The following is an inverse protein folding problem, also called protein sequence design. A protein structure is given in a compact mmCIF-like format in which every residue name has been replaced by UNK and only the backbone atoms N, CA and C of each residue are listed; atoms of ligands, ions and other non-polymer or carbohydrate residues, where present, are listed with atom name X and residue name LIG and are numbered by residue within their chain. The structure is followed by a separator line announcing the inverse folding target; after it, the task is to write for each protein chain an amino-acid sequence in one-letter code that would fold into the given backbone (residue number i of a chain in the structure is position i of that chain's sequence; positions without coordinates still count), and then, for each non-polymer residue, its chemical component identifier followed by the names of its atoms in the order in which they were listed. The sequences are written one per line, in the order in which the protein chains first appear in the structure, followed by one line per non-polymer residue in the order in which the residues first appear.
data_IF_413770886346
#
_entry.id   IF_413770886346
#
_cell.length_a   1.000
_cell.length_b   1.000
_cell.length_c   1.000
_cell.angle_alpha   90.00
_cell.angle_beta   90.00
_cell.angle_gamma   90.00
#
_symmetry.space_group_name_H-M   'P 1'
#
loop_
_entity.id
_entity.type
_entity.pdbx_description
1 polymer ?
#
# COMPACT_ATOMS: atom_id res chain seq x y z
N UNK A 1 -60.25 67.38 60.03
CA UNK A 1 -59.46 67.49 58.85
C UNK A 1 -57.99 67.33 58.61
N UNK A 2 -58.19 65.98 58.08
CA UNK A 2 -56.43 65.58 58.15
C UNK A 2 -56.30 65.06 56.58
N UNK A 3 -55.68 65.67 56.07
CA UNK A 3 -54.58 65.50 54.52
C UNK A 3 -53.50 64.68 55.14
N UNK A 4 -53.61 63.21 54.26
CA UNK A 4 -52.55 62.58 55.09
C UNK A 4 -52.09 62.81 53.11
N UNK A 5 -50.97 62.94 53.57
CA UNK A 5 -49.48 63.44 52.45
C UNK A 5 -48.93 61.55 51.60
N UNK A 6 -49.27 61.15 51.22
CA UNK A 6 -49.32 59.96 50.27
C UNK A 6 -47.70 60.19 49.52
N UNK A 7 -46.60 59.76 50.74
CA UNK A 7 -45.23 59.93 50.02
C UNK A 7 -44.41 58.44 48.91
N UNK A 8 -44.52 59.19 47.94
CA UNK A 8 -44.42 58.30 46.14
C UNK A 8 -42.62 57.80 46.95
N UNK A 9 -42.14 56.62 47.08
CA UNK A 9 -40.82 55.70 47.29
C UNK A 9 -40.42 55.98 45.73
N UNK A 10 -39.15 56.52 45.36
CA UNK A 10 -38.50 56.14 44.18
C UNK A 10 -38.24 55.20 44.29
N UNK A 11 -38.46 54.35 42.99
CA UNK A 11 -37.98 52.72 42.68
C UNK A 11 -36.33 52.77 42.47
N UNK A 12 -35.74 52.60 43.38
CA UNK A 12 -34.36 52.81 42.96
C UNK A 12 -33.65 51.87 41.67
N UNK A 13 -33.25 51.82 40.28
CA UNK A 13 -32.93 50.97 39.33
C UNK A 13 -31.48 51.13 39.62
N UNK A 14 -31.02 49.92 40.57
CA UNK A 14 -29.63 49.78 41.39
C UNK A 14 -29.47 48.68 40.04
N UNK A 15 -29.84 47.85 39.07
CA UNK A 15 -29.40 47.04 38.13
C UNK A 15 -28.40 47.17 36.83
N UNK A 16 -28.48 49.12 36.69
CA UNK A 16 -27.77 48.58 35.41
C UNK A 16 -25.76 48.46 35.53
N UNK A 17 -25.55 48.54 36.91
CA UNK A 17 -24.12 48.19 36.76
C UNK A 17 -23.78 46.66 36.24
N UNK A 18 -24.30 45.35 36.89
CA UNK A 18 -24.40 44.38 37.03
C UNK A 18 -24.37 43.64 35.38
N UNK A 19 -25.28 44.24 34.84
CA UNK A 19 -25.56 43.69 33.21
C UNK A 19 -24.17 44.15 32.16
N UNK A 20 -23.54 44.92 33.04
CA UNK A 20 -21.83 45.34 31.95
C UNK A 20 -21.46 44.00 32.12
N UNK A 21 -21.24 43.70 33.56
CA UNK A 21 -19.71 43.02 33.90
C UNK A 21 -20.52 41.72 33.40
N UNK A 22 -21.54 41.13 33.78
CA UNK A 22 -22.17 39.92 33.20
C UNK A 22 -22.26 39.71 31.84
N UNK A 23 -22.23 40.58 30.64
CA UNK A 23 -21.86 40.92 29.27
C UNK A 23 -20.25 41.10 28.83
N UNK A 24 -19.53 41.60 29.32
CA UNK A 24 -18.22 41.46 29.78
C UNK A 24 -17.89 40.01 29.80
N UNK A 25 -18.14 38.96 30.41
CA UNK A 25 -17.67 37.73 31.01
C UNK A 25 -17.89 37.20 30.22
N UNK A 26 -19.79 37.09 29.63
CA UNK A 26 -19.84 36.20 27.91
C UNK A 26 -19.34 36.91 26.64
N UNK A 27 -18.73 37.78 26.62
CA UNK A 27 -18.25 38.39 25.91
C UNK A 27 -16.55 37.75 25.42
N UNK A 28 -16.17 37.64 26.91
CA UNK A 28 -14.58 37.26 27.47
C UNK A 28 -15.12 35.79 27.09
N UNK A 29 -15.88 34.72 27.43
CA UNK A 29 -15.74 33.79 28.13
C UNK A 29 -15.95 32.69 26.36
N UNK A 30 -16.61 33.73 25.34
CA UNK A 30 -17.45 33.27 23.77
C UNK A 30 -16.17 33.48 23.11
N UNK A 31 -15.01 34.80 22.99
CA UNK A 31 -13.95 34.93 22.39
C UNK A 31 -12.55 33.70 23.03
N UNK A 32 -12.89 33.62 24.06
CA UNK A 32 -12.10 32.54 24.59
C UNK A 32 -12.26 31.14 24.28
N UNK A 33 -13.73 30.66 23.95
CA UNK A 33 -13.96 29.51 22.57
C UNK A 33 -14.02 29.49 21.80
N UNK A 34 -13.76 30.71 21.19
CA UNK A 34 -13.81 30.90 19.90
C UNK A 34 -12.02 30.77 19.50
N UNK A 35 -11.00 31.46 20.14
CA UNK A 35 -9.62 31.35 20.15
C UNK A 35 -9.21 29.92 20.33
N UNK A 36 -10.19 28.55 21.83
CA UNK A 36 -9.76 27.89 21.38
C UNK A 36 -10.48 26.70 20.58
N UNK A 37 -11.21 27.06 19.96
CA UNK A 37 -11.75 26.13 18.40
C UNK A 37 -10.94 26.58 16.76
N UNK A 38 -10.48 27.73 17.05
CA UNK A 38 -9.62 28.39 16.05
C UNK A 38 -8.18 28.02 16.14
N UNK A 39 -7.99 27.45 17.47
CA UNK A 39 -6.55 26.54 17.38
C UNK A 39 -6.89 25.25 16.27
N UNK A 40 -5.93 26.08 14.75
CA UNK A 40 -5.60 24.49 13.95
C UNK A 40 -4.83 23.81 15.02
N UNK A 41 -5.18 22.85 15.63
CA UNK A 41 -4.17 21.61 15.69
C UNK A 41 -3.35 21.94 14.29
N UNK A 42 -1.92 22.40 14.46
CA UNK A 42 -1.12 21.76 13.35
C UNK A 42 -0.63 20.26 13.45
N UNK A 43 -1.84 19.78 13.18
CA UNK A 43 -1.54 18.18 12.40
C UNK A 43 -0.34 18.80 11.40
N UNK A 44 0.63 18.27 12.01
CA UNK A 44 2.20 18.22 10.61
C UNK A 44 1.90 17.31 10.06
N UNK A 45 1.79 17.36 8.96
CA UNK A 45 0.91 16.26 7.85
C UNK A 45 2.45 15.34 7.81
N UNK A 46 2.49 14.36 7.96
CA UNK A 46 3.68 13.21 7.73
C UNK A 46 4.23 12.84 6.55
N UNK A 47 5.46 12.51 6.66
CA UNK A 47 6.01 12.69 4.87
C UNK A 47 4.94 10.83 4.02
N UNK A 48 4.59 11.85 3.69
CA UNK A 48 4.00 10.49 2.43
C UNK A 48 5.51 9.58 1.65
N UNK A 49 4.98 9.05 1.58
CA UNK A 49 5.61 6.94 1.42
C UNK A 49 5.90 6.91 0.01
N UNK A 50 6.93 7.27 -0.32
CA UNK A 50 7.27 6.99 -1.73
C UNK A 50 6.53 5.31 -2.49
N UNK A 51 5.96 5.62 -3.79
CA UNK A 51 6.18 4.02 -4.34
C UNK A 51 7.51 3.42 -4.46
N UNK A 52 7.38 2.15 -4.21
CA UNK A 52 8.43 1.03 -4.04
C UNK A 52 8.84 1.00 -5.78
N UNK A 53 9.94 1.70 -6.20
CA UNK A 53 10.29 1.45 -7.92
C UNK A 53 11.58 0.77 -8.15
N UNK A 54 12.32 0.63 -6.89
CA UNK A 54 14.20 0.22 -7.39
C UNK A 54 14.39 -0.51 -5.56
N UNK A 55 15.38 -0.91 -5.99
CA UNK A 55 15.81 -1.37 -4.50
C UNK A 55 16.39 -0.16 -4.12
N UNK A 56 17.53 0.72 -5.20
CA UNK A 56 18.03 1.80 -4.51
C UNK A 56 17.44 3.15 -4.85
N UNK A 57 16.79 3.68 -3.83
CA UNK A 57 15.79 4.68 -3.94
C UNK A 57 16.51 6.25 -3.69
N UNK A 58 16.58 7.23 -4.69
CA UNK A 58 17.28 8.54 -4.34
C UNK A 58 16.85 9.24 -4.28
N UNK A 59 15.43 10.16 -3.10
CA UNK A 59 15.09 11.64 -3.45
C UNK A 59 15.65 12.65 -3.46
N UNK A 60 17.09 12.39 -2.95
CA UNK A 60 17.74 13.91 -3.40
C UNK A 60 18.93 14.20 -3.94
N UNK A 61 19.04 13.44 -5.19
CA UNK A 61 20.40 12.99 -6.29
C UNK A 61 21.44 13.35 -5.44
N UNK A 62 21.57 13.03 -3.86
CA UNK A 62 22.80 13.17 -3.96
C UNK A 62 23.98 11.71 -4.29
N UNK A 63 23.39 10.59 -4.93
CA UNK A 63 24.21 9.60 -5.73
C UNK A 63 24.41 9.76 -6.84
N UNK A 64 25.60 9.60 -7.34
CA UNK A 64 25.69 9.79 -8.84
C UNK A 64 24.99 8.16 -9.35
N UNK A 65 24.83 8.31 -10.78
CA UNK A 65 24.23 7.13 -11.32
C UNK A 65 24.58 6.48 -11.73
N UNK A 66 26.13 6.11 -11.46
CA UNK A 66 26.77 5.23 -11.32
C UNK A 66 27.32 4.64 -10.12
N UNK A 67 26.64 5.36 -9.31
CA UNK A 67 26.74 4.46 -7.46
C UNK A 67 25.54 3.96 -7.75
N UNK A 68 24.16 4.40 -8.21
CA UNK A 68 22.96 3.98 -7.85
C UNK A 68 22.99 2.93 -8.79
N UNK A 69 23.50 2.57 -9.87
CA UNK A 69 23.35 1.58 -10.82
C UNK A 69 24.35 0.36 -10.21
N UNK A 70 25.08 0.64 -9.92
CA UNK A 70 25.90 -0.12 -8.82
C UNK A 70 25.64 -0.79 -7.65
N UNK A 71 24.77 -0.04 -6.89
CA UNK A 71 24.06 -0.25 -5.66
C UNK A 71 22.65 -1.24 -5.84
N UNK A 72 22.25 -0.82 -6.85
CA UNK A 72 20.70 -1.62 -7.37
C UNK A 72 21.54 -2.99 -7.90
N UNK A 73 22.29 -3.19 -8.77
CA UNK A 73 23.15 -4.13 -9.57
C UNK A 73 23.05 -4.91 -8.04
N UNK A 74 24.30 -4.73 -7.01
CA UNK A 74 24.76 -5.47 -6.08
C UNK A 74 23.55 -6.44 -5.20
N UNK A 75 22.37 -5.16 -4.63
CA UNK A 75 21.18 -5.43 -4.37
C UNK A 75 20.51 -6.67 -5.19
N UNK A 76 20.41 -6.33 -6.47
CA UNK A 76 19.46 -7.18 -7.51
C UNK A 76 20.58 -9.15 -7.63
N UNK A 77 21.59 -9.05 -7.70
CA UNK A 77 22.11 -9.93 -7.72
C UNK A 77 22.75 -10.99 -6.17
N UNK A 78 22.13 -10.03 -4.81
CA UNK A 78 22.17 -10.75 -4.25
C UNK A 78 20.61 -11.24 -3.61
N UNK A 79 19.66 -10.63 -3.89
CA UNK A 79 18.28 -11.44 -3.69
C UNK A 79 18.10 -12.42 -4.93
N UNK A 80 18.67 -12.36 -5.89
CA UNK A 80 19.06 -13.48 -6.43
C UNK A 80 19.68 -14.64 -6.29
N UNK A 81 20.29 -14.81 -5.43
CA UNK A 81 21.35 -15.71 -4.75
C UNK A 81 20.59 -15.95 -3.67
N UNK A 82 20.16 -15.15 -2.86
CA UNK A 82 19.52 -15.44 -1.43
C UNK A 82 17.85 -15.50 -1.45
N UNK A 83 17.60 -14.81 -2.02
CA UNK A 83 16.20 -14.63 -2.01
C UNK A 83 15.78 -13.16 -1.65
N UNK A 84 16.46 -12.90 -0.49
CA UNK A 84 16.24 -11.56 0.81
C UNK A 84 16.35 -10.27 0.54
N UNK A 85 14.90 -9.93 0.17
CA UNK A 85 15.03 -8.37 -0.43
C UNK A 85 15.65 -7.15 0.31
N UNK A 86 16.90 -6.64 -0.08
CA UNK A 86 17.00 -5.13 0.52
C UNK A 86 16.68 -3.89 -0.03
N UNK A 87 16.35 -2.92 0.73
CA UNK A 87 15.90 -1.77 0.02
C UNK A 87 16.57 -0.61 0.45
N UNK A 88 16.82 0.11 -0.12
CA UNK A 88 17.76 1.34 0.29
C UNK A 88 16.44 2.48 -0.07
N UNK A 89 16.37 3.67 0.71
CA UNK A 89 15.79 4.77 0.47
C UNK A 89 16.62 6.40 0.99
N UNK A 90 17.25 6.91 0.41
CA UNK A 90 17.76 8.16 1.23
C UNK A 90 16.55 9.35 0.41
N UNK A 91 16.31 9.67 1.42
CA UNK A 91 15.35 10.86 1.73
C UNK A 91 15.69 12.61 1.94
N UNK A 92 15.35 13.64 1.82
CA UNK A 92 15.24 14.88 2.48
C UNK A 92 15.50 15.29 4.04
N UNK A 93 14.54 14.26 4.61
CA UNK A 93 13.97 14.79 5.86
C UNK A 93 13.03 13.70 5.97
N UNK A 94 12.66 12.68 7.36
CA UNK A 94 11.42 12.14 7.92
C UNK A 94 10.47 13.27 8.85
N UNK A 95 10.96 14.06 9.12
CA UNK A 95 10.47 15.26 10.15
C UNK A 95 9.33 15.52 9.91
N UNK A 96 7.83 15.74 10.30
CA UNK A 96 7.94 15.98 11.90
C UNK A 96 8.39 14.18 12.27
N UNK A 97 7.99 13.33 12.10
CA UNK A 97 8.46 11.91 12.42
C UNK A 97 9.67 11.38 12.47
N UNK A 98 9.43 10.99 13.73
CA UNK A 98 10.87 9.99 13.98
C UNK A 98 11.76 8.85 12.67
N UNK A 99 12.40 8.75 12.17
CA UNK A 99 13.02 8.23 11.23
C UNK A 99 12.57 6.65 11.78
N UNK A 100 12.73 5.96 12.52
CA UNK A 100 12.46 4.83 13.53
C UNK A 100 10.48 4.99 12.80
N UNK A 101 10.03 5.41 13.20
CA UNK A 101 8.24 5.60 13.19
C UNK A 101 7.96 5.57 11.78
N UNK A 102 8.62 6.51 10.88
CA UNK A 102 8.88 6.38 9.32
C UNK A 102 8.91 5.20 8.96
N UNK A 103 10.15 4.35 8.95
CA UNK A 103 10.25 3.46 8.66
C UNK A 103 9.67 1.79 9.05
N UNK A 104 9.13 2.22 10.61
CA UNK A 104 7.99 1.29 9.85
C UNK A 104 6.41 1.14 9.65
N UNK A 105 6.70 2.41 9.21
CA UNK A 105 4.91 2.88 8.45
C UNK A 105 5.58 2.61 7.11
N UNK A 106 6.99 2.52 6.41
CA UNK A 106 7.38 1.49 5.30
C UNK A 106 7.33 1.06 5.28
N UNK A 107 7.71 -0.21 6.01
CA UNK A 107 8.11 -1.83 6.20
C UNK A 107 6.64 -2.07 6.58
N UNK A 108 5.38 -1.68 6.44
CA UNK A 108 4.31 -1.81 6.53
C UNK A 108 3.56 -1.65 5.27
N UNK A 109 3.70 -0.54 4.57
CA UNK A 109 3.07 -0.67 3.71
C UNK A 109 3.80 -1.40 2.44
N UNK A 110 5.17 -1.43 2.23
CA UNK A 110 6.27 -1.83 1.22
C UNK A 110 6.22 -3.95 1.81
N UNK A 111 6.15 -4.24 2.15
CA UNK A 111 6.12 -5.59 2.85
C UNK A 111 6.86 -6.16 2.07
N UNK A 112 8.28 -5.52 2.26
CA UNK A 112 9.56 -6.27 1.43
C UNK A 112 10.11 -7.98 1.92
N UNK A 113 10.74 -8.52 0.97
CA UNK A 113 11.07 -9.64 1.16
C UNK A 113 10.08 -10.59 0.66
N UNK A 114 10.51 -11.95 0.64
CA UNK A 114 9.56 -13.33 0.38
C UNK A 114 8.08 -13.77 1.03
N UNK A 115 7.06 -13.99 0.93
CA UNK A 115 5.82 -13.88 1.10
C UNK A 115 5.94 -14.95 1.89
N UNK A 116 6.49 -15.89 1.84
CA UNK A 116 6.49 -17.28 2.54
C UNK A 116 7.68 -17.07 3.86
N UNK A 117 8.52 -16.82 3.65
CA UNK A 117 10.34 -16.19 4.34
C UNK A 117 9.94 -14.92 5.21
N UNK A 118 9.51 -13.80 4.50
CA UNK A 118 9.20 -12.13 5.19
C UNK A 118 10.78 -11.58 5.30
N UNK A 119 11.68 -12.20 4.22
CA UNK A 119 13.24 -11.54 4.60
C UNK A 119 13.31 -10.53 4.05
N UNK A 120 12.53 -9.63 4.47
CA UNK A 120 13.15 -8.00 3.86
C UNK A 120 14.02 -7.38 4.94
N UNK A 121 15.05 -6.12 4.55
CA UNK A 121 15.56 -5.26 5.09
C UNK A 121 15.09 -4.21 4.51
N UNK A 122 15.21 -2.80 5.20
CA UNK A 122 15.04 -1.60 4.75
C UNK A 122 16.12 -1.05 5.45
N UNK A 123 17.23 -0.15 4.76
CA UNK A 123 18.08 0.65 5.50
C UNK A 123 17.60 2.12 4.63
N UNK A 124 17.12 3.27 5.52
CA UNK A 124 16.57 4.43 5.12
C UNK A 124 17.62 5.35 5.82
N UNK A 125 17.70 5.81 4.82
CA UNK A 125 18.55 7.31 5.01
C UNK A 125 17.95 8.70 4.93
N UNK A 126 18.13 9.50 6.33
CA UNK A 126 17.55 11.31 6.17
C UNK A 126 18.82 11.91 5.80
N UNK A 127 19.24 13.00 5.00
CA UNK A 127 19.94 13.51 4.94
C UNK A 127 20.11 14.60 5.65
N UNK A 128 18.90 15.27 5.35
CA UNK A 128 19.08 16.53 6.39
C UNK A 128 18.99 16.68 7.57
N UNK A 129 18.29 15.21 8.22
CA UNK A 129 18.20 15.07 9.73
C UNK A 129 19.52 14.33 10.20
N UNK A 130 20.60 13.97 9.06
CA UNK A 130 21.58 13.06 9.56
C UNK A 130 21.43 12.15 9.97
N UNK A 131 20.10 11.21 9.85
CA UNK A 131 19.71 10.07 10.75
C UNK A 131 19.37 9.00 9.91
N UNK A 132 19.75 7.96 9.98
CA UNK A 132 19.96 6.57 9.48
C UNK A 132 19.30 5.46 10.17
N UNK A 133 18.88 4.63 9.84
CA UNK A 133 17.63 3.38 10.31
C UNK A 133 18.29 1.99 9.15
N UNK A 134 18.81 1.09 10.04
CA UNK A 134 18.48 -0.43 9.34
C UNK A 134 17.35 -1.16 10.29
N UNK A 135 16.56 -1.39 9.75
CA UNK A 135 15.17 -1.90 9.71
C UNK A 135 15.80 -3.55 9.33
N UNK A 136 15.58 -4.69 10.01
CA UNK A 136 14.94 -5.82 9.80
C UNK A 136 13.70 -6.17 9.35
N UNK A 137 13.29 -7.18 8.73
CA UNK A 137 12.17 -7.49 8.97
C UNK A 137 12.59 -9.20 10.03
N UNK A 138 11.56 -9.60 10.51
CA UNK A 138 11.38 -10.50 12.09
C UNK A 138 12.14 -11.74 11.33
N UNK A 139 12.01 -12.19 10.58
CA UNK A 139 13.07 -13.50 10.05
C UNK A 139 14.07 -13.26 9.63
N UNK A 140 14.65 -11.51 9.58
CA UNK A 140 16.32 -11.31 9.27
C UNK A 140 16.42 -10.81 10.77
N UNK A 141 16.00 -11.02 11.90
CA UNK A 141 16.27 -10.58 13.45
C UNK A 141 17.61 -11.26 13.76
N UNK A 142 17.45 -12.93 13.14
CA UNK A 142 18.65 -13.74 13.97
C UNK A 142 19.83 -13.41 13.32
N UNK A 143 19.78 -13.19 11.67
CA UNK A 143 21.00 -12.46 10.95
C UNK A 143 21.50 -11.06 11.30
N UNK A 144 20.70 -10.29 11.61
CA UNK A 144 20.86 -8.83 12.11
C UNK A 144 19.99 -8.14 13.15
N UNK A 145 20.41 -8.54 14.63
CA UNK A 145 20.04 -8.21 15.75
C UNK A 145 19.94 -6.59 15.51
N UNK A 146 19.79 -6.19 16.41
CA UNK A 146 19.64 -4.58 16.63
C UNK A 146 20.96 -3.86 16.95
N UNK A 147 21.88 -4.90 18.33
CA UNK A 147 23.64 -4.81 18.43
C UNK A 147 23.96 -4.61 16.89
N UNK A 148 23.59 -5.73 16.35
CA UNK A 148 24.78 -6.22 14.82
C UNK A 148 24.30 -4.64 13.83
N UNK A 149 23.34 -4.39 13.85
CA UNK A 149 22.87 -2.99 13.14
C UNK A 149 23.67 -2.26 13.90
N UNK A 150 23.27 -1.59 15.11
CA UNK A 150 24.08 -0.41 15.15
C UNK A 150 25.39 -0.70 15.39
N UNK A 151 26.11 -1.57 15.40
CA UNK A 151 27.91 -1.42 14.87
C UNK A 151 27.59 -1.40 13.62
N UNK A 152 27.26 -2.00 12.54
CA UNK A 152 27.38 -1.75 10.95
C UNK A 152 27.16 -0.21 10.97
N UNK A 153 26.31 0.41 11.33
CA UNK A 153 25.93 1.79 11.68
C UNK A 153 27.16 2.51 11.74
N UNK A 154 27.20 2.62 13.53
CA UNK A 154 28.70 3.27 14.04
C UNK A 154 29.95 3.36 13.37
N UNK A 155 30.34 1.70 12.96
CA UNK A 155 31.32 1.80 12.69
C UNK A 155 31.77 1.68 11.22
N UNK A 156 30.75 1.59 10.48
CA UNK A 156 30.89 1.18 9.11
C UNK A 156 30.32 3.12 8.36
N UNK A 157 29.49 2.61 8.34
CA UNK A 157 28.29 3.74 7.65
C UNK A 157 28.42 5.18 8.23
N UNK A 158 28.70 5.73 9.48
CA UNK A 158 28.48 6.63 10.20
C UNK A 158 29.99 7.73 9.34
N UNK A 159 31.42 6.55 10.00
CA UNK A 159 32.61 7.65 9.43
C UNK A 159 32.48 8.02 8.13
N UNK A 160 31.81 7.08 7.17
CA UNK A 160 32.20 7.30 5.99
C UNK A 160 31.06 8.76 5.59
N UNK A 161 29.51 8.48 6.45
CA UNK A 161 28.77 9.97 6.05
C UNK A 161 29.48 10.78 6.14
N UNK A 162 30.07 10.78 7.37
CA UNK A 162 30.60 12.13 8.55
C UNK A 162 32.07 12.58 7.55
N UNK A 163 32.30 12.03 6.32
CA UNK A 163 33.48 12.67 5.22
C UNK A 163 32.64 13.03 3.91
N UNK A 164 31.51 12.89 3.59
CA UNK A 164 30.73 13.04 2.80
C UNK A 164 30.70 12.14 2.23
N UNK A 165 30.85 10.96 1.99
CA UNK A 165 31.05 9.77 1.23
C UNK A 165 30.03 8.77 1.82
N UNK A 166 29.00 9.44 0.89
CA UNK A 166 27.60 8.52 1.34
C UNK A 166 27.41 7.15 0.48
N UNK A 167 28.10 7.06 -0.97
CA UNK A 167 27.77 5.59 -1.36
C UNK A 167 28.86 4.49 -0.86
N UNK A 168 29.75 5.11 -0.78
CA UNK A 168 30.78 4.14 0.01
C UNK A 168 30.70 3.80 1.29
N UNK A 169 29.99 4.64 2.02
CA UNK A 169 29.04 4.60 3.63
C UNK A 169 27.74 3.26 3.06
N UNK A 170 26.95 3.61 2.21
CA UNK A 170 26.33 2.19 1.92
C UNK A 170 26.79 1.51 1.12
N UNK A 171 27.71 1.22 0.25
CA UNK A 171 28.22 0.05 -0.38
C UNK A 171 28.84 -0.54 0.79
N UNK A 172 29.86 0.18 1.86
CA UNK A 172 30.35 -0.70 2.70
C UNK A 172 29.26 -1.70 4.04
N UNK A 173 28.48 -1.05 4.09
CA UNK A 173 27.19 -1.18 4.96
C UNK A 173 26.44 -1.94 4.41
N UNK A 174 25.88 -2.17 3.29
CA UNK A 174 25.41 -3.23 2.42
C UNK A 174 25.96 -4.49 2.27
N UNK A 175 27.58 -4.32 2.09
CA UNK A 175 28.26 -5.63 2.32
C UNK A 175 28.41 -6.39 3.49
N UNK A 176 28.34 -5.32 4.54
CA UNK A 176 28.68 -6.16 5.88
C UNK A 176 27.38 -6.95 6.35
N UNK A 177 26.17 -6.18 6.02
CA UNK A 177 25.12 -6.35 6.19
C UNK A 177 24.36 -8.02 5.35
N UNK A 178 24.77 -7.72 3.90
CA UNK A 178 24.78 -9.27 2.88
C UNK A 178 25.40 -10.22 3.73
N UNK A 179 27.15 -10.11 4.03
CA UNK A 179 27.95 -11.30 4.35
C UNK A 179 27.22 -11.94 5.77
N UNK A 180 26.32 -10.97 6.54
CA UNK A 180 25.59 -11.57 7.98
C UNK A 180 24.25 -12.62 7.73
N UNK A 181 23.44 -11.53 6.98
CA UNK A 181 22.69 -12.50 6.02
C UNK A 181 23.04 -14.05 5.22
N UNK A 182 24.14 -14.17 4.41
CA UNK A 182 24.79 -15.09 4.11
C UNK A 182 25.03 -16.12 5.33
N UNK A 183 25.36 -15.61 6.34
CA UNK A 183 26.11 -16.27 7.77
C UNK A 183 24.54 -17.11 7.96
N UNK A 184 23.36 -16.41 8.37
CA UNK A 184 21.96 -17.35 8.52
C UNK A 184 21.19 -18.67 7.67
N UNK A 185 21.12 -19.51 8.36
CA UNK A 185 20.52 -20.91 7.54
C UNK A 185 18.96 -20.25 6.99
N UNK A 186 18.91 -19.25 6.43
CA UNK A 186 17.81 -18.87 5.48
C UNK A 186 17.41 -19.81 4.32
N UNK A 187 16.05 -20.27 4.17
CA UNK A 187 15.72 -21.03 3.07
C UNK A 187 16.04 -20.12 1.96
N UNK A 188 16.87 -21.04 0.71
CA UNK A 188 17.66 -20.52 -0.36
C UNK A 188 16.15 -20.46 -1.34
N UNK A 189 16.27 -19.42 -2.43
CA UNK A 189 15.52 -19.56 -3.56
C UNK A 189 15.31 -20.35 -4.31
N UNK A 190 14.09 -21.32 -4.09
CA UNK A 190 14.05 -22.54 -5.68
C UNK A 190 14.15 -21.86 -6.78
N UNK A 191 14.82 -22.93 -7.26
CA UNK A 191 15.59 -22.69 -8.99
C UNK A 191 14.33 -21.93 -9.93
N UNK A 192 14.25 -21.41 -10.21
CA UNK A 192 12.81 -21.41 -11.13
C UNK A 192 11.08 -20.65 -10.37
N UNK A 193 11.02 -20.31 -8.87
CA UNK A 193 10.26 -20.24 -8.11
C UNK A 193 10.05 -17.92 -9.05
N UNK A 194 11.34 -17.45 -9.46
CA UNK A 194 10.94 -15.86 -9.79
C UNK A 194 9.68 -16.30 -10.96
N UNK A 195 9.38 -17.25 -11.66
CA UNK A 195 8.73 -17.31 -12.82
C UNK A 195 7.76 -17.91 -12.58
N UNK A 196 6.99 -18.71 -11.69
CA UNK A 196 6.09 -19.08 -10.65
C UNK A 196 5.15 -18.39 -10.34
N UNK A 197 5.61 -17.38 -10.30
CA UNK A 197 4.16 -16.44 -9.06
C UNK A 197 4.04 -15.73 -10.63
N UNK A 198 4.35 -15.17 -11.40
CA UNK A 198 3.60 -14.43 -12.70
C UNK A 198 2.98 -15.47 -13.10
N UNK A 199 2.81 -16.95 -13.53
CA UNK A 199 2.35 -17.51 -14.10
C UNK A 199 0.91 -18.04 -13.18
N UNK A 200 1.02 -17.90 -11.84
CA UNK A 200 -0.40 -18.00 -11.21
C UNK A 200 -1.08 -17.21 -11.52
N UNK A 201 -0.67 -15.91 -10.56
CA UNK A 201 -1.78 -14.74 -11.10
C UNK A 201 -2.22 -14.34 -12.83
N UNK A 202 -1.70 -15.03 -13.74
CA UNK A 202 -2.57 -14.83 -14.72
C UNK A 202 -3.49 -16.13 -15.17
N UNK A 203 -2.98 -17.26 -14.87
CA UNK A 203 -3.82 -17.73 -14.70
C UNK A 203 -5.41 -17.86 -13.64
N UNK A 204 -5.02 -17.26 -12.64
CA UNK A 204 -6.57 -16.62 -12.08
C UNK A 204 -7.25 -15.78 -12.59
N UNK A 205 -6.54 -14.98 -13.55
CA UNK A 205 -6.94 -14.01 -13.91
C UNK A 205 -7.61 -14.55 -15.36
N UNK A 206 -7.09 -15.23 -15.90
CA UNK A 206 -8.00 -15.88 -17.04
C UNK A 206 -9.20 -16.17 -16.62
N UNK A 207 -9.02 -17.39 -15.42
CA UNK A 207 -10.76 -18.01 -14.79
C UNK A 207 -11.15 -17.14 -14.53
N UNK A 208 -10.78 -16.10 -14.05
CA UNK A 208 -11.96 -14.72 -13.79
C UNK A 208 -12.42 -14.36 -14.89
N UNK A 209 -11.85 -13.97 -15.95
CA UNK A 209 -11.82 -13.87 -17.24
C UNK A 209 -13.25 -14.66 -18.18
N UNK A 210 -12.97 -15.89 -18.24
CA UNK A 210 -13.73 -17.32 -18.83
C UNK A 210 -15.11 -17.40 -18.22
N UNK A 211 -14.86 -17.00 -16.97
CA UNK A 211 -16.50 -16.95 -15.76
C UNK A 211 -16.80 -15.97 -16.02
N UNK A 212 -16.46 -14.54 -16.04
CA UNK A 212 -16.87 -13.25 -15.87
C UNK A 212 -17.85 -13.07 -17.10
N UNK A 213 -17.10 -12.80 -18.12
CA UNK A 213 -17.13 -12.26 -19.57
C UNK A 213 -18.68 -12.68 -19.92
N UNK A 214 -18.96 -14.17 -20.24
CA UNK A 214 -20.07 -15.16 -20.41
C UNK A 214 -21.18 -14.28 -19.26
N UNK A 215 -21.57 -14.46 -18.42
CA UNK A 215 -22.34 -13.95 -17.09
C UNK A 215 -22.45 -12.42 -17.40
N UNK A 216 -21.76 -11.84 -17.65
CA UNK A 216 -21.88 -9.92 -17.80
C UNK A 216 -22.67 -9.91 -19.04
N UNK A 217 -22.02 -10.87 -20.77
CA UNK A 217 -22.68 -10.76 -21.43
C UNK A 217 -24.19 -11.35 -21.48
N UNK A 218 -24.60 -12.19 -20.34
CA UNK A 218 -26.14 -12.38 -20.76
C UNK A 218 -26.84 -11.73 -19.75
N UNK A 219 -26.19 -11.04 -18.60
CA UNK A 219 -26.62 -9.52 -18.66
C UNK A 219 -26.81 -8.71 -19.51
N UNK A 220 -26.21 -8.53 -19.75
CA UNK A 220 -26.36 -7.03 -21.09
C UNK A 220 -27.23 -7.43 -22.08
N UNK A 221 -27.05 -8.81 -22.98
CA UNK A 221 -27.97 -8.89 -23.75
C UNK A 221 -29.65 -8.95 -23.41
N UNK A 222 -29.90 -9.13 -21.84
CA UNK A 222 -31.17 -9.52 -21.28
C UNK A 222 -31.74 -7.95 -21.36
N UNK A 223 -30.90 -7.04 -21.20
CA UNK A 223 -30.50 -5.82 -20.50
C UNK A 223 -31.29 -4.62 -21.95
N UNK A 224 -30.12 -4.72 -22.61
CA UNK A 224 -30.15 -3.97 -23.88
C UNK A 224 -30.46 -5.25 -25.19
N UNK A 225 -31.01 -5.91 -25.30
CA UNK A 225 -31.55 -6.97 -26.83
C UNK A 225 -30.36 -7.50 -27.22
N UNK A 226 -30.30 -8.49 -28.00
CA UNK A 226 -29.36 -9.30 -28.72
C UNK A 226 -28.34 -8.67 -29.41
N UNK A 227 -28.49 -7.77 -29.66
CA UNK A 227 -27.66 -7.00 -31.12
C UNK A 227 -27.10 -5.76 -30.35
N UNK A 228 -27.39 -5.49 -29.62
CA UNK A 228 -27.12 -3.69 -28.78
C UNK A 228 -26.17 -4.70 -27.50
N UNK A 229 -26.98 -5.82 -26.83
CA UNK A 229 -25.89 -6.54 -25.85
C UNK A 229 -24.77 -7.24 -26.21
N UNK A 230 -24.67 -7.66 -27.58
CA UNK A 230 -23.47 -8.20 -27.92
C UNK A 230 -22.09 -7.50 -28.21
N UNK A 231 -22.56 -6.26 -28.60
CA UNK A 231 -21.49 -4.95 -28.92
C UNK A 231 -21.43 -4.36 -27.53
N UNK A 232 -22.59 -4.62 -26.40
CA UNK A 232 -21.68 -3.94 -25.42
C UNK A 232 -20.70 -4.74 -25.09
N UNK A 233 -21.31 -5.90 -24.58
CA UNK A 233 -20.29 -6.76 -24.01
C UNK A 233 -18.99 -7.04 -24.28
N UNK A 234 -18.88 -7.10 -25.50
CA UNK A 234 -17.44 -6.85 -26.78
C UNK A 234 -16.59 -5.78 -26.19
N UNK A 235 -17.33 -4.39 -26.12
CA UNK A 235 -16.98 -3.59 -25.56
C UNK A 235 -16.30 -3.43 -24.20
N UNK A 236 -17.06 -3.90 -23.37
CA UNK A 236 -16.74 -3.87 -21.86
C UNK A 236 -15.82 -5.21 -21.89
N UNK A 237 -15.73 -6.24 -22.31
CA UNK A 237 -14.38 -7.09 -22.24
C UNK A 237 -13.01 -6.53 -22.66
N UNK A 238 -13.32 -5.44 -23.87
CA UNK A 238 -12.10 -4.92 -24.51
C UNK A 238 -11.68 -3.75 -23.18
N UNK A 239 -12.29 -2.92 -22.58
CA UNK A 239 -12.48 -1.66 -22.20
C UNK A 239 -11.62 -2.35 -20.55
N UNK A 240 -12.22 -3.58 -19.84
CA UNK A 240 -11.50 -4.84 -19.24
C UNK A 240 -10.29 -4.82 -19.03
N UNK A 241 -9.73 -5.54 -20.48
CA UNK A 241 -8.62 -6.04 -20.60
C UNK A 241 -7.58 -4.95 -20.78
N UNK A 242 -8.08 -3.54 -21.69
CA UNK A 242 -7.51 -2.21 -21.55
C UNK A 242 -6.83 -2.09 -19.97
N UNK A 243 -7.65 -2.36 -19.34
CA UNK A 243 -7.68 -1.31 -17.97
C UNK A 243 -6.61 -2.27 -17.02
N UNK A 244 -6.66 -3.69 -17.29
CA UNK A 244 -5.97 -4.60 -16.77
C UNK A 244 -3.98 -4.89 -16.90
N UNK A 245 -4.09 -4.38 -18.55
CA UNK A 245 -2.99 -4.91 -19.17
C UNK A 245 -1.83 -3.75 -19.60
N UNK A 246 -2.66 -2.70 -20.21
CA UNK A 246 -2.36 -1.44 -20.36
C UNK A 246 -2.19 -2.00 -22.10
N UNK A 247 -2.13 -2.70 -22.62
CA UNK A 247 -1.81 -2.61 -24.05
C UNK A 247 -3.03 -2.98 -24.63
N UNK A 248 -3.17 -2.01 -25.80
CA UNK A 248 -4.17 -2.12 -26.50
C UNK A 248 -4.32 -2.84 -27.07
N UNK A 249 -3.57 -3.70 -28.22
CA UNK A 249 -3.00 -4.78 -28.87
C UNK A 249 -4.26 -5.62 -28.38
N UNK A 250 -4.07 -6.32 -27.36
CA UNK A 250 -4.75 -7.49 -26.11
C UNK A 250 -6.45 -6.66 -25.67
N UNK A 251 -6.67 -5.96 -25.51
CA UNK A 251 -7.89 -5.15 -25.94
C UNK A 251 -8.57 -5.59 -26.94
N UNK A 252 -7.99 -5.37 -28.02
CA UNK A 252 -8.49 -5.45 -29.33
C UNK A 252 -8.74 -6.95 -29.84
N UNK A 253 -7.88 -7.71 -29.00
CA UNK A 253 -8.08 -9.06 -29.12
C UNK A 253 -9.58 -9.48 -28.19
N UNK A 254 -9.15 -9.66 -27.16
CA UNK A 254 -10.52 -9.41 -26.04
C UNK A 254 -11.69 -9.15 -26.34
N UNK A 255 -11.79 -7.93 -27.49
CA UNK A 255 -13.59 -7.27 -27.90
C UNK A 255 -13.89 -8.24 -28.96
N UNK A 256 -12.93 -8.99 -29.92
CA UNK A 256 -12.77 -9.00 -31.15
C UNK A 256 -13.50 -11.14 -30.30
N UNK A 257 -12.78 -11.94 -29.93
CA UNK A 257 -13.12 -12.89 -28.91
C UNK A 257 -14.82 -12.45 -28.17
N UNK A 258 -14.98 -11.69 -27.21
CA UNK A 258 -15.77 -11.30 -26.58
C UNK A 258 -17.03 -10.78 -27.84
N UNK A 259 -16.51 -9.95 -29.26
CA UNK A 259 -17.66 -9.94 -30.13
C UNK A 259 -18.46 -11.69 -30.98
N UNK A 260 -17.27 -12.35 -31.35
CA UNK A 260 -17.23 -13.61 -31.93
C UNK A 260 -18.10 -14.41 -30.90
N UNK A 261 -17.90 -14.85 -29.68
CA UNK A 261 -18.67 -15.33 -28.49
C UNK A 261 -20.24 -15.03 -28.56
N UNK A 262 -20.59 -13.68 -28.75
CA UNK A 262 -21.41 -13.27 -28.40
C UNK A 262 -22.43 -13.77 -29.76
N UNK A 263 -21.96 -13.78 -31.09
CA UNK A 263 -22.31 -13.43 -32.38
C UNK A 263 -22.56 -15.26 -33.14
N UNK A 264 -21.40 -16.05 -32.30
CA UNK A 264 -21.39 -17.66 -32.30
C UNK A 264 -23.03 -18.38 -31.22
N UNK A 265 -23.13 -17.50 -30.08
CA UNK A 265 -24.33 -17.55 -29.47
C UNK A 265 -25.70 -17.50 -30.01
N UNK A 266 -25.35 -16.61 -31.36
CA UNK A 266 -27.00 -16.31 -32.04
C UNK A 266 -27.11 -17.31 -33.13
N UNK A 267 -25.74 -17.88 -33.40
CA UNK A 267 -25.67 -18.94 -34.12
C UNK A 267 -26.35 -20.27 -33.95
N UNK A 268 -26.65 -20.41 -32.63
CA UNK A 268 -26.62 -21.99 -32.23
C UNK A 268 -28.65 -21.73 -32.49
N UNK A 269 -29.18 -22.41 -32.71
CA UNK A 269 -30.81 -22.63 -33.34
C UNK A 269 -30.85 -23.00 -31.57
N UNK A 270 -31.92 -21.87 -31.28
CA UNK A 270 -32.37 -21.35 -29.77
C UNK A 270 -33.32 -22.64 -29.74
N UNK A 271 -33.55 -23.96 -30.61
CA UNK A 271 -34.45 -25.30 -30.65
C UNK A 271 -34.45 -26.53 -29.42
N UNK A 272 -32.52 -26.04 -29.07
CA UNK A 272 -31.76 -27.15 -28.26
C UNK A 272 -32.36 -26.67 -26.88
N UNK A 273 -32.23 -25.51 -26.27
CA UNK A 273 -32.64 -24.57 -24.83
C UNK A 273 -34.55 -24.64 -24.61
N UNK A 274 -34.68 -25.09 -25.89
CA UNK A 274 -36.81 -25.27 -25.61
C UNK A 274 -37.01 -26.64 -24.84
N UNK A 275 -36.44 -27.86 -25.08
CA UNK A 275 -36.44 -29.23 -25.27
C UNK A 275 -36.65 -29.91 -23.51
N UNK A 276 -35.79 -28.94 -22.60
CA UNK A 276 -35.26 -29.00 -21.17
C UNK A 276 -36.55 -28.80 -20.22
N UNK A 277 -37.56 -27.78 -20.68
CA UNK A 277 -38.72 -27.62 -19.96
C UNK A 277 -39.98 -27.75 -19.85
N UNK A 278 -40.16 -29.35 -20.16
CA UNK A 278 -41.27 -29.92 -20.31
C UNK A 278 -40.93 -31.27 -19.93
N UNK A 279 -40.85 -32.00 -18.72
CA UNK A 279 -40.83 -33.30 -18.16
C UNK A 279 -40.69 -33.08 -17.06
N UNK A 280 -41.64 -33.46 -16.09
CA UNK A 280 -41.91 -34.05 -14.79
C UNK A 280 -41.61 -35.10 -14.82
N UNK A 281 -40.07 -35.09 -13.59
CA UNK A 281 -39.35 -36.29 -12.89
C UNK A 281 -38.44 -35.79 -12.12
N UNK A 282 -39.07 -36.32 -10.96
CA UNK A 282 -38.32 -36.58 -9.76
C UNK A 282 -36.87 -37.35 -10.03
N UNK A 283 -35.88 -36.88 -9.66
CA UNK A 283 -34.28 -37.95 -9.58
C UNK A 283 -33.81 -37.41 -8.47
N UNK A 284 -33.31 -38.00 -7.62
CA UNK A 284 -32.82 -37.39 -6.00
C UNK A 284 -31.73 -37.55 -6.49
N UNK A 285 -31.21 -36.22 -6.12
CA UNK A 285 -29.35 -36.52 -6.14
C UNK A 285 -28.93 -36.60 -4.50
N UNK A 286 -28.01 -37.45 -4.08
CA UNK A 286 -27.39 -37.74 -2.85
C UNK A 286 -26.79 -36.45 -3.16
N UNK A 287 -26.80 -35.69 -1.67
CA UNK A 287 -25.64 -35.27 -0.90
C UNK A 287 -24.70 -35.41 -0.85
N UNK A 288 -23.48 -34.65 -1.11
CA UNK A 288 -22.26 -34.46 -0.82
C UNK A 288 -22.04 -33.44 -0.32
N UNK A 289 -22.11 -33.27 1.65
CA UNK A 289 -21.87 -32.68 2.40
C UNK A 289 -20.39 -32.82 2.47
N UNK A 290 -19.96 -31.75 2.82
CA UNK A 290 -18.48 -31.71 2.92
C UNK A 290 -18.09 -29.37 3.26
N UNK A 291 -17.86 -29.49 4.14
CA UNK A 291 -18.03 -28.21 4.61
C UNK A 291 -16.27 -28.38 5.19
N UNK A 292 -15.64 -26.73 4.40
CA UNK A 292 -14.28 -26.40 5.15
C UNK A 292 -14.36 -24.95 5.00
N UNK A 293 -14.70 -24.00 6.26
CA UNK A 293 -14.50 -22.73 6.05
C UNK A 293 -13.04 -22.41 6.00
N UNK A 294 -12.65 -21.24 4.76
CA UNK A 294 -11.30 -20.57 5.05
C UNK A 294 -11.55 -19.39 4.48
N UNK A 295 -11.22 -18.76 5.83
CA UNK A 295 -11.48 -16.95 5.69
C UNK A 295 -10.09 -16.89 5.01
N UNK A 296 -10.39 -16.67 3.62
CA UNK A 296 -9.07 -15.47 3.31
C UNK A 296 -9.18 -14.13 2.48
N UNK A 297 -8.54 -13.49 3.56
CA UNK A 297 -8.78 -11.84 3.69
C UNK A 297 -8.08 -10.90 2.00
N UNK A 298 -9.13 -10.62 1.53
CA UNK A 298 -9.27 -9.77 0.35
C UNK A 298 -8.11 -8.59 0.70
N UNK A 299 -7.25 -8.76 0.21
CA UNK A 299 -5.91 -7.55 0.36
C UNK A 299 -5.07 -7.26 -0.31
N UNK A 300 -5.29 -7.29 -1.74
CA UNK A 300 -3.93 -6.74 -2.36
C UNK A 300 -4.59 -5.96 -3.56
N UNK A 301 -4.12 -4.79 -3.47
CA UNK A 301 -4.16 -3.58 -4.37
C UNK A 301 -2.25 -3.93 -4.72
N UNK A 302 -2.39 -4.54 -5.96
CA UNK A 302 -1.40 -4.71 -7.23
C UNK A 302 -1.30 -3.68 -8.05
N UNK A 303 -0.52 -2.85 -8.09
CA UNK A 303 -0.20 -1.81 -9.18
C UNK A 303 0.48 -2.37 -10.33
N UNK A 304 -0.07 -2.62 -11.44
CA UNK A 304 1.07 -2.45 -12.71
C UNK A 304 1.73 -2.11 -13.24
N UNK A 305 3.20 -1.99 -13.03
CA UNK A 305 3.69 -0.87 -13.15
C UNK A 305 5.04 -2.08 -14.18
N UNK A 306 5.06 -1.53 -15.46
CA UNK A 306 6.36 -2.50 -16.28
C UNK A 306 7.53 -2.31 -15.35
N UNK A 307 8.38 -3.38 -15.43
CA UNK A 307 9.48 -3.55 -15.38
C UNK A 307 10.08 -2.88 -14.29
N UNK A 308 9.57 -2.57 -12.88
CA UNK A 308 9.82 -2.23 -11.81
C UNK A 308 10.16 -3.09 -11.14
N UNK A 309 10.80 -3.06 -10.19
CA UNK A 309 11.12 -3.92 -8.89
C UNK A 309 9.99 -3.97 -7.77
N UNK A 310 9.65 -4.81 -7.48
CA UNK A 310 8.12 -5.27 -6.51
C UNK A 310 9.08 -5.80 -5.58
N UNK A 311 7.52 -5.71 -4.05
CA UNK A 311 8.07 -6.22 -3.41
C UNK A 311 7.49 -7.90 -3.28
N UNK A 312 8.41 -8.29 -2.89
CA UNK A 312 7.61 -9.88 -2.40
C UNK A 312 6.47 -9.95 -1.01
N UNK A 313 6.00 -9.23 -0.58
CA UNK A 313 5.25 -9.25 -0.05
C UNK A 313 4.90 -9.73 1.13
N UNK A 314 5.78 -10.48 2.05
CA UNK A 314 5.79 -10.71 3.19
C UNK A 314 6.73 -10.11 4.22
N UNK A 315 7.65 -9.08 4.20
CA UNK A 315 7.91 -8.33 4.89
C UNK A 315 6.86 -8.17 6.46
N UNK A 316 7.33 -8.39 7.08
CA UNK A 316 6.57 -7.78 8.63
C UNK A 316 8.00 -7.46 9.74
N UNK A 317 7.52 -6.30 9.75
CA UNK A 317 8.66 -5.49 10.30
C UNK A 317 8.18 -5.11 11.95
N UNK A 318 8.81 -6.05 12.78
CA UNK A 318 8.33 -5.90 14.64
C UNK A 318 8.94 -4.41 14.97
N UNK A 319 9.47 -3.39 14.67
CA UNK A 319 9.88 -2.40 15.38
C UNK A 319 11.39 -2.51 15.36
N UNK A 320 12.14 -3.75 15.12
CA UNK A 320 13.58 -4.34 15.10
C UNK A 320 14.07 -3.42 14.89
N UNK A 321 16.11 -3.82 14.52
CA UNK A 321 16.82 -2.91 13.81
C UNK A 321 17.55 -1.42 14.85
N UNK A 322 18.19 -1.03 13.90
CA UNK A 322 18.93 0.31 15.08
C UNK A 322 18.88 1.46 14.21
N UNK A 323 18.92 2.66 14.73
CA UNK A 323 18.72 4.38 14.38
C UNK A 323 20.63 4.78 14.91
N UNK A 324 20.67 5.40 13.64
CA UNK A 324 22.29 6.22 14.25
C UNK A 324 22.34 7.66 13.82
N UNK A 325 22.71 8.80 13.79
CA UNK A 325 22.76 9.88 13.69
C UNK A 325 24.59 9.73 13.24
N UNK A 326 25.15 11.03 12.70
CA UNK A 326 26.43 11.37 11.66
C UNK A 326 26.67 13.01 11.88
#
# INVERSE_FOLDING_TARGET
MHTDMLKTRPIGFHGRKNWAKVLTRLLLSAMAWVILTLSPALAQALVPLPPLTARVMDQTGTLAAADLASLEQQLQTFEQQRGTQIVVLVLPSTAPEDIADFTQRLGDAWKIGRREVGDGLLLVVALNDRRLRIAPAKSLEGAVPDLAAQRIIDQVITPAFRQGDVAGGLRAGLSHLQARIEGEALPLPEAGAANAQDEEDWLDLAVLFIMAVPLLATVLQRLLGQRLGALAAGAAAGFLAWNMTGLIWLAVIAAMIGLMTALFMQALPSSAVRRSQRGGGRSDFPGWGGGHGGHGGWGGSGGFGSGGFSSGGGGDFGGGGASGNW
#
